data_IF_589371214184
#
_entry.id   IF_589371214184
#
_cell.length_a   1.000
_cell.length_b   1.000
_cell.length_c   1.000
_cell.angle_alpha   90.00
_cell.angle_beta   90.00
_cell.angle_gamma   90.00
#
_symmetry.space_group_name_H-M   'P 1'
#
loop_
_entity.id
_entity.type
_entity.pdbx_description
1 polymer ?
#
# COMPACT_ATOMS: atom_id res chain seq x y z
N UNK A 1 -14.91 2.17 9.84
CA UNK A 1 -14.32 1.01 10.81
C UNK A 1 -13.27 0.82 9.56
N UNK A 2 -12.05 0.18 9.51
CA UNK A 2 -10.94 -0.09 8.32
C UNK A 2 -10.49 0.87 7.50
N UNK A 3 -10.31 2.32 8.22
CA UNK A 3 -10.20 3.79 7.72
C UNK A 3 -8.62 2.93 7.21
N UNK A 4 -7.68 2.83 7.86
CA UNK A 4 -5.88 3.16 7.26
C UNK A 4 -5.98 2.14 6.15
N UNK A 5 -6.73 0.78 5.98
CA UNK A 5 -6.23 -0.26 4.75
C UNK A 5 -6.83 0.35 3.95
N UNK A 6 -8.03 0.74 3.94
CA UNK A 6 -8.48 1.87 2.73
C UNK A 6 -8.01 2.72 2.12
N UNK A 7 -6.86 3.55 3.60
CA UNK A 7 -6.02 4.77 2.46
C UNK A 7 -5.25 4.10 2.40
N UNK A 8 -4.39 3.13 2.15
CA UNK A 8 -3.26 2.00 1.52
C UNK A 8 -3.90 1.79 0.30
N UNK A 9 -4.68 1.32 0.35
CA UNK A 9 -5.50 0.98 -1.34
C UNK A 9 -5.69 1.96 -1.90
N UNK A 10 -5.92 3.11 -1.50
CA UNK A 10 -6.44 4.32 -2.30
C UNK A 10 -4.91 4.76 -2.98
N UNK A 11 -4.02 5.15 -2.30
CA UNK A 11 -2.17 4.96 -2.47
C UNK A 11 -2.23 4.04 -3.55
N UNK A 12 -1.93 2.78 -3.24
CA UNK A 12 -1.35 1.53 -4.69
C UNK A 12 -2.42 2.19 -5.68
N UNK A 13 -3.78 2.39 -5.58
CA UNK A 13 -4.30 2.47 -7.04
C UNK A 13 -3.99 3.73 -7.71
N UNK A 14 -3.31 4.72 -6.93
CA UNK A 14 -3.10 5.98 -7.66
C UNK A 14 -1.56 5.45 -8.38
N UNK A 15 -0.62 4.65 -8.37
CA UNK A 15 0.01 3.69 -8.48
C UNK A 15 -0.20 2.65 -9.93
N UNK A 16 -1.11 2.69 -10.04
CA UNK A 16 -2.68 1.45 -10.88
C UNK A 16 -2.70 0.14 -9.95
N UNK A 17 -1.70 0.09 -8.71
CA UNK A 17 -1.80 -1.06 -8.29
C UNK A 17 -2.86 -1.70 -7.32
N UNK A 18 -3.45 -2.88 -7.74
CA UNK A 18 -4.37 -3.35 -6.63
C UNK A 18 -3.65 -3.85 -5.38
N UNK A 19 -3.83 -3.59 -3.79
CA UNK A 19 -3.71 -3.85 -2.69
C UNK A 19 -4.89 -4.74 -2.19
N UNK A 20 -4.14 -6.12 -1.65
CA UNK A 20 -5.26 -6.67 -0.93
C UNK A 20 -4.35 -7.19 0.50
N UNK A 21 -5.14 -7.80 1.43
CA UNK A 21 -4.64 -8.39 2.75
C UNK A 21 -5.12 -9.61 2.77
N UNK A 22 -4.43 -10.16 3.06
CA UNK A 22 -5.01 -11.84 3.70
C UNK A 22 -5.76 -11.11 5.15
N UNK A 23 -6.69 -12.10 5.16
CA UNK A 23 -7.35 -12.04 6.48
C UNK A 23 -6.73 -12.11 7.92
N UNK A 24 -5.69 -13.12 7.42
CA UNK A 24 -4.26 -13.23 8.64
C UNK A 24 -3.60 -12.47 8.60
N UNK A 25 -3.07 -11.28 7.43
CA UNK A 25 -2.25 -10.69 7.40
C UNK A 25 -2.75 -9.34 8.47
N UNK A 26 -4.24 -9.07 8.54
CA UNK A 26 -4.76 -8.34 9.03
C UNK A 26 -4.86 -8.80 11.10
N UNK A 27 -5.08 -10.16 10.89
CA UNK A 27 -5.36 -10.69 12.26
C UNK A 27 -3.79 -10.41 12.77
N UNK A 28 -2.33 -10.90 12.27
CA UNK A 28 -1.27 -10.48 12.39
C UNK A 28 -1.11 -8.88 13.04
N UNK A 29 -1.41 -8.14 12.04
CA UNK A 29 -1.09 -6.79 12.31
C UNK A 29 -1.94 -6.28 13.78
N UNK A 30 -3.21 -6.54 13.61
CA UNK A 30 -3.92 -6.43 15.26
C UNK A 30 -2.73 -7.11 16.32
N UNK A 31 -2.59 -7.92 16.43
CA UNK A 31 -1.81 -8.71 17.44
C UNK A 31 -0.64 -8.49 17.66
N UNK A 32 0.17 -7.94 16.69
CA UNK A 32 1.67 -7.06 17.04
C UNK A 32 1.54 -5.74 17.52
N UNK A 33 0.13 -4.73 16.96
CA UNK A 33 -0.31 -3.66 17.28
C UNK A 33 -0.58 -3.70 19.44
N UNK A 34 -0.99 -4.62 19.49
CA UNK A 34 -1.32 -5.26 20.84
C UNK A 34 -0.18 -5.77 21.24
N UNK A 35 0.57 -6.28 20.81
CA UNK A 35 2.03 -6.58 21.36
C UNK A 35 2.82 -5.44 22.02
N UNK A 36 3.01 -4.96 21.16
CA UNK A 36 4.02 -3.76 21.12
C UNK A 36 3.38 -2.69 21.78
N UNK A 37 2.14 -2.76 22.04
CA UNK A 37 1.59 -1.73 23.38
C UNK A 37 1.19 -0.14 22.64
N UNK A 38 1.15 0.12 21.43
CA UNK A 38 1.05 1.36 20.80
C UNK A 38 -0.27 1.52 20.49
N UNK A 39 -1.13 0.56 20.54
CA UNK A 39 -2.43 0.50 19.98
C UNK A 39 -2.41 1.21 18.56
N UNK A 40 -4.01 1.63 18.34
CA UNK A 40 -4.81 2.08 17.12
C UNK A 40 -3.56 2.60 16.54
N UNK A 41 -2.83 3.66 16.98
CA UNK A 41 -1.55 4.73 16.44
C UNK A 41 -0.32 3.82 15.70
N UNK A 42 -0.17 2.51 16.21
CA UNK A 42 0.73 1.44 16.22
C UNK A 42 0.63 0.89 14.82
N UNK A 43 -1.14 0.98 14.43
CA UNK A 43 -1.34 0.10 12.81
C UNK A 43 -0.26 0.64 11.80
N UNK A 44 -0.74 1.84 11.82
CA UNK A 44 0.64 2.71 10.93
C UNK A 44 1.63 2.15 10.63
N UNK A 45 2.07 2.32 11.48
CA UNK A 45 3.94 1.63 11.89
C UNK A 45 4.25 0.65 11.26
N UNK A 46 3.63 -0.24 11.33
CA UNK A 46 3.62 -1.83 11.24
C UNK A 46 3.21 -2.20 9.40
N UNK A 47 1.91 -1.25 8.87
CA UNK A 47 2.03 -1.24 7.90
C UNK A 47 3.28 -0.61 7.10
N UNK A 48 3.55 0.14 7.81
CA UNK A 48 4.45 0.98 6.82
C UNK A 48 5.92 0.44 6.66
N UNK A 49 6.17 -0.56 8.06
CA UNK A 49 7.46 -0.78 7.73
C UNK A 49 7.04 -2.77 6.46
N UNK A 50 6.26 -3.07 6.94
CA UNK A 50 5.78 -4.34 5.75
C UNK A 50 5.83 -3.62 4.36
N UNK A 51 5.35 -2.69 3.96
CA UNK A 51 5.17 -2.09 2.72
C UNK A 51 6.37 -1.01 2.34
N UNK A 52 7.06 -0.30 3.01
CA UNK A 52 8.23 0.20 2.58
C UNK A 52 9.12 -0.86 1.64
N UNK A 53 9.51 -1.75 1.51
CA UNK A 53 10.05 -2.34 0.03
C UNK A 53 9.33 -2.15 -1.32
N UNK A 54 7.97 -2.38 -0.74
CA UNK A 54 6.86 -2.61 -2.42
C UNK A 54 6.84 -1.21 -2.51
N UNK A 55 6.65 -0.70 -1.78
CA UNK A 55 6.57 1.04 -2.29
C UNK A 55 7.42 1.99 -3.18
N UNK A 56 8.63 1.06 -2.65
CA UNK A 56 9.87 1.75 -3.36
C UNK A 56 10.45 0.88 -4.93
N UNK A 57 10.04 -0.56 -4.89
CA UNK A 57 9.73 -1.08 -5.91
C UNK A 57 8.75 -1.04 -7.20
N UNK A 58 7.67 -0.84 -6.24
CA UNK A 58 6.44 -0.67 -7.42
C UNK A 58 6.49 0.49 -8.50
N UNK A 59 6.81 1.75 -8.44
CA UNK A 59 7.46 2.58 -8.79
C UNK A 59 7.99 2.96 -9.96
N UNK A 60 9.02 1.49 -10.05
CA UNK A 60 9.89 1.26 -10.78
C UNK A 60 9.84 0.09 -11.32
N UNK A 61 8.49 -0.35 -11.39
CA UNK A 61 8.43 -1.87 -11.77
C UNK A 61 6.80 -1.50 -12.78
N UNK A 62 7.15 -1.40 -13.92
CA UNK A 62 6.05 -1.18 -14.87
C UNK A 62 4.85 -2.13 -14.73
N UNK A 63 5.24 -3.58 -14.59
CA UNK A 63 4.35 -4.85 -15.20
C UNK A 63 4.00 -5.29 -13.35
N UNK A 64 3.95 -4.93 -12.53
CA UNK A 64 3.25 -5.49 -11.48
C UNK A 64 1.96 -5.38 -11.65
N UNK A 65 0.98 -5.99 -11.15
CA UNK A 65 -0.77 -5.75 -11.16
C UNK A 65 -1.17 -5.53 -9.90
N UNK A 66 -0.92 -6.29 -8.68
CA UNK A 66 -1.36 -6.56 -7.79
C UNK A 66 -0.12 -6.58 -6.82
N UNK A 67 -0.15 -6.19 -4.98
CA UNK A 67 0.47 -6.71 -3.91
C UNK A 67 -0.31 -6.93 -3.00
N UNK A 68 -0.47 -8.31 -2.69
CA UNK A 68 -0.88 -8.80 -1.70
C UNK A 68 -0.36 -9.07 -0.73
N UNK A 69 -0.34 -8.48 1.02
CA UNK A 69 -0.46 -8.41 1.81
C UNK A 69 -0.63 -9.87 2.76
N UNK A 70 0.50 -10.75 3.43
CA UNK A 70 0.32 -12.24 3.52
C UNK A 70 1.05 -12.07 5.11
N UNK A 71 0.78 -13.01 5.99
CA UNK A 71 0.42 -13.21 7.09
C UNK A 71 2.03 -13.10 7.54
N UNK A 72 2.85 -14.26 7.24
CA UNK A 72 4.21 -13.79 6.61
C UNK A 72 5.00 -12.81 6.07
N UNK A 73 4.70 -11.96 5.27
CA UNK A 73 5.36 -10.78 5.13
C UNK A 73 4.60 -9.26 6.19
N UNK A 74 4.03 -9.78 7.11
CA UNK A 74 3.63 -9.15 8.59
C UNK A 74 4.69 -9.59 9.24
N UNK A 75 4.95 -10.34 9.50
CA UNK A 75 5.93 -11.20 10.23
C UNK A 75 7.48 -10.84 10.34
N UNK A 76 7.94 -10.51 8.56
CA UNK A 76 9.30 -9.67 8.34
C UNK A 76 9.95 -11.20 8.00
N UNK A 77 8.61 -12.14 7.55
CA UNK A 77 9.75 -13.73 7.42
C UNK A 77 9.88 -13.56 5.48
N UNK A 78 8.94 -13.15 5.39
CA UNK A 78 9.01 -12.62 3.30
C UNK A 78 8.20 -11.22 3.16
N UNK A 79 8.57 -11.06 1.56
CA UNK A 79 7.97 -10.00 1.09
C UNK A 79 6.61 -9.69 0.72
N UNK A 80 6.15 -8.72 0.42
CA UNK A 80 4.88 -8.72 -0.12
C UNK A 80 4.47 -9.34 -1.23
N UNK A 81 3.62 -10.67 -2.00
CA UNK A 81 3.77 -11.03 -2.86
C UNK A 81 3.06 -10.13 -3.96
N UNK A 82 4.18 -9.87 -4.85
CA UNK A 82 4.00 -9.16 -6.28
C UNK A 82 3.43 -9.73 -7.31
N UNK A 83 1.90 -9.53 -8.05
CA UNK A 83 1.96 -10.29 -9.39
C UNK A 83 2.35 -9.37 -10.45
N UNK A 84 2.36 -9.96 -11.23
CA UNK A 84 3.05 -9.65 -12.38
C UNK A 84 2.25 -9.75 -14.13
N UNK A 85 2.12 -9.05 -14.95
CA UNK A 85 1.39 -8.91 -16.10
C UNK A 85 2.45 -9.78 -16.83
N UNK A 86 2.32 -10.52 -17.89
CA UNK A 86 3.26 -11.07 -18.23
C UNK A 86 3.24 -10.60 -20.26
N UNK A 87 1.73 -10.35 -20.33
CA UNK A 87 1.52 -9.12 -21.73
C UNK A 87 2.00 -8.17 -21.76
N UNK A 88 2.88 -7.76 -23.11
CA UNK A 88 3.62 -6.22 -23.30
C UNK A 88 3.01 -5.44 -23.47
N UNK A 89 1.99 -4.69 -22.26
CA UNK A 89 1.57 -3.20 -22.13
C UNK A 89 2.02 -2.75 -20.63
N UNK A 90 3.00 -1.92 -20.60
CA UNK A 90 3.45 -1.47 -19.46
C UNK A 90 1.79 -0.72 -18.62
N UNK A 91 1.86 -1.18 -17.12
CA UNK A 91 0.97 -0.54 -16.70
C UNK A 91 0.76 1.36 -16.58
N UNK A 92 -0.46 1.87 -17.50
CA UNK A 92 -0.47 3.03 -17.46
C UNK A 92 -0.17 3.72 -16.19
N UNK A 93 0.87 4.32 -15.70
CA UNK A 93 1.05 5.14 -14.35
C UNK A 93 -0.31 5.97 -14.88
N UNK A 94 -1.15 6.29 -13.96
CA UNK A 94 -1.95 7.37 -13.88
C UNK A 94 -1.19 8.81 -13.52
N UNK A 95 -0.89 9.36 -14.58
CA UNK A 95 -0.31 10.47 -14.90
C UNK A 95 -0.77 11.52 -13.35
N UNK A 96 -0.25 11.74 -12.40
CA UNK A 96 -0.18 12.93 -11.28
C UNK A 96 -0.99 14.23 -12.12
N UNK A 97 -2.32 14.39 -11.83
CA UNK A 97 -2.86 15.24 -12.46
C UNK A 97 -2.81 16.11 -11.31
N UNK A 98 -1.49 17.32 -12.00
CA UNK A 98 -0.92 18.50 -10.83
C UNK A 98 -2.79 19.19 -10.81
N UNK A 99 -2.74 19.29 -9.63
CA UNK A 99 -4.32 20.36 -9.37
C UNK A 99 -3.28 22.13 -9.84
N UNK A 100 -3.47 22.30 -11.01
CA UNK A 100 -2.94 23.32 -11.47
C UNK A 100 -3.68 24.33 -9.99
N UNK A 101 -3.44 25.54 -9.68
CA UNK A 101 -3.99 26.39 -9.07
C UNK A 101 -5.10 27.18 -9.94
N UNK A 102 -5.78 27.88 -9.69
CA UNK A 102 -6.72 29.12 -10.34
C UNK A 102 -7.13 29.53 -8.69
N UNK A 103 -6.57 30.89 -8.10
CA UNK A 103 -6.27 31.92 -8.19
C UNK A 103 -7.74 32.97 -7.98
N UNK A 104 -8.49 33.30 -7.19
CA UNK A 104 -8.63 34.61 -6.78
C UNK A 104 -8.21 35.13 -5.14
N UNK A 105 -7.05 35.76 -6.06
CA UNK A 105 -6.92 37.48 -4.68
C UNK A 105 -7.49 38.34 -5.59
N UNK A 106 -7.94 38.89 -4.25
CA UNK A 106 -8.48 40.38 -4.76
C UNK A 106 -10.04 40.55 -5.01
N UNK A 107 -10.62 40.89 -4.13
CA UNK A 107 -11.43 41.97 -3.36
C UNK A 107 -12.19 42.17 -1.66
#
# INVERSE_FOLDING_TARGET
>A
KNAITKQYKKLFEMDGVELEFDEDALKEIAQQSFKRKIGARGLRAILESVMMDSMYSIPSENKVTKCIITKESVKGSEKPQLILVEDSAPRKAITKKTTKKSKDEIA
#
